data_IF_149345168866
#
_entry.id   IF_149345168866
#
_cell.length_a   1.000
_cell.length_b   1.000
_cell.length_c   1.000
_cell.angle_alpha   90.00
_cell.angle_beta   90.00
_cell.angle_gamma   90.00
#
_symmetry.space_group_name_H-M   'P 1'
#
loop_
_entity.id
_entity.type
_entity.pdbx_description
1 polymer ?
#
# COMPACT_ATOMS: atom_id res chain seq x y z
N UNK A 1 -1.75 9.15 7.13
CA UNK A 1 -2.09 7.89 6.41
C UNK A 1 -1.09 7.38 6.73
N UNK A 2 -1.14 6.19 7.26
CA UNK A 2 0.05 5.12 7.71
C UNK A 2 0.97 4.26 6.39
N UNK A 3 1.00 4.18 6.00
CA UNK A 3 2.09 3.65 4.75
C UNK A 3 2.89 2.75 5.65
N UNK A 4 2.51 1.33 5.31
CA UNK A 4 3.88 0.35 5.69
C UNK A 4 3.66 -0.86 4.40
N UNK A 5 4.72 -1.69 4.36
CA UNK A 5 5.13 -2.46 3.30
C UNK A 5 4.75 -4.24 4.37
N UNK A 6 3.66 -4.70 3.99
CA UNK A 6 3.04 -5.42 4.47
C UNK A 6 3.72 -6.88 3.74
N UNK A 7 4.66 -8.02 4.24
CA UNK A 7 4.75 -9.23 3.55
C UNK A 7 4.59 -10.44 3.90
N UNK A 8 3.62 -11.08 2.81
CA UNK A 8 2.44 -11.81 3.01
C UNK A 8 3.22 -13.10 2.64
N UNK A 9 2.43 -14.31 3.84
CA UNK A 9 3.28 -15.34 3.50
C UNK A 9 3.14 -16.22 2.13
N UNK A 10 2.37 -15.71 1.20
CA UNK A 10 2.36 -15.86 -0.56
C UNK A 10 3.53 -15.37 -0.80
N UNK A 11 4.68 -14.94 -0.09
CA UNK A 11 5.86 -13.94 -0.60
C UNK A 11 5.69 -12.66 -1.56
N UNK A 12 4.50 -11.97 -1.39
CA UNK A 12 4.06 -10.71 -1.88
C UNK A 12 4.11 -9.81 -1.00
N UNK A 13 4.91 -8.72 -1.44
CA UNK A 13 5.01 -7.12 -0.25
C UNK A 13 3.87 -6.35 -1.14
N UNK A 14 3.56 -6.15 -0.04
CA UNK A 14 1.84 -5.32 -0.55
C UNK A 14 2.02 -3.69 0.24
N UNK A 15 2.10 -3.08 0.03
CA UNK A 15 1.97 -1.48 0.41
C UNK A 15 0.69 -1.12 0.72
N UNK A 16 0.53 -0.16 1.60
CA UNK A 16 -0.64 -0.16 2.13
C UNK A 16 -1.11 0.62 3.10
N UNK A 17 -2.18 1.41 3.13
CA UNK A 17 -2.48 2.26 4.48
C UNK A 17 -3.30 1.36 5.76
N UNK A 18 -2.36 1.26 6.70
CA UNK A 18 -3.33 0.29 7.47
C UNK A 18 -4.09 1.53 8.60
N UNK A 19 -5.11 1.07 8.45
CA UNK A 19 -5.92 1.99 9.39
C UNK A 19 -6.58 1.44 10.78
N UNK A 20 -6.28 -0.07 10.87
CA UNK A 20 -6.06 -0.05 12.09
C UNK A 20 -5.55 -1.52 12.33
N UNK A 21 -4.94 -1.86 13.42
CA UNK A 21 -3.55 -3.08 14.02
C UNK A 21 -4.29 -3.03 15.24
N UNK A 22 -5.10 -4.34 15.02
CA UNK A 22 -5.40 -5.17 15.99
C UNK A 22 -4.02 -6.10 16.73
N UNK A 23 -4.31 -7.18 17.36
CA UNK A 23 -3.55 -8.21 18.17
C UNK A 23 -3.67 -9.10 16.85
N UNK A 24 -4.67 -9.46 16.54
CA UNK A 24 -5.11 -10.30 15.24
C UNK A 24 -5.26 -10.39 13.61
N UNK A 25 -5.02 -9.05 13.94
CA UNK A 25 -5.49 -8.73 12.17
C UNK A 25 -4.99 -7.53 12.28
N UNK A 26 -4.57 -6.61 10.65
CA UNK A 26 -4.99 -5.30 10.17
C UNK A 26 -5.83 -5.55 9.37
N UNK A 27 -6.07 -3.65 9.60
CA UNK A 27 -7.45 -3.62 8.42
C UNK A 27 -6.67 -2.30 7.45
N UNK A 28 -6.81 -2.87 6.32
CA UNK A 28 -5.81 -1.92 5.20
C UNK A 28 -6.85 -1.62 4.25
N UNK A 29 -6.45 -0.08 3.81
CA UNK A 29 -6.83 0.56 2.50
C UNK A 29 -5.86 0.18 1.19
N UNK A 30 -6.17 0.81 0.36
CA UNK A 30 -5.49 1.02 -1.17
C UNK A 30 -3.97 0.25 -1.31
N UNK A 31 -4.63 -1.67 -1.15
CA UNK A 31 -2.94 -2.01 -1.35
C UNK A 31 -2.86 -2.28 -2.73
N UNK A 32 -1.68 -2.02 -2.64
CA UNK A 32 -0.66 -2.18 -4.45
C UNK A 32 0.36 -3.22 -4.10
N UNK A 33 0.52 -3.39 -4.84
CA UNK A 33 1.96 -4.45 -5.02
C UNK A 33 2.71 -4.04 -5.85
N UNK A 34 4.09 -4.14 -5.85
CA UNK A 34 5.28 -3.99 -6.74
C UNK A 34 5.13 -4.98 -7.67
N UNK A 35 5.36 -4.74 -9.31
CA UNK A 35 5.58 -5.77 -9.95
C UNK A 35 6.77 -5.42 -10.74
N UNK A 36 7.43 -6.04 -11.17
CA UNK A 36 8.43 -5.73 -12.37
C UNK A 36 8.27 -5.06 -13.42
N UNK A 37 8.88 -3.92 -14.05
CA UNK A 37 8.80 -3.26 -14.93
C UNK A 37 9.68 -3.57 -16.35
N UNK A 38 9.01 -3.97 -17.31
CA UNK A 38 9.84 -4.42 -18.83
C UNK A 38 11.35 -3.08 -18.56
N UNK A 39 10.91 -2.29 -18.48
CA UNK A 39 11.60 -1.11 -18.25
C UNK A 39 12.40 -0.70 -16.94
N UNK A 40 14.32 -0.79 -17.94
CA UNK A 40 14.98 -1.03 -16.50
C UNK A 40 15.00 -0.51 -15.30
N UNK A 41 14.98 -0.74 -14.20
CA UNK A 41 15.29 -0.40 -13.25
C UNK A 41 14.16 0.37 -12.74
N UNK A 42 12.81 -0.01 -13.56
CA UNK A 42 11.42 1.00 -12.84
C UNK A 42 10.91 -0.45 -12.02
N UNK A 43 10.08 0.24 -11.14
CA UNK A 43 9.03 -0.58 -10.72
C UNK A 43 7.57 -0.21 -10.56
N UNK A 44 6.79 -0.86 -11.20
CA UNK A 44 5.58 -0.62 -11.63
C UNK A 44 4.76 -1.07 -10.55
N UNK A 45 3.87 -0.65 -10.16
CA UNK A 45 2.72 -1.10 -9.08
C UNK A 45 1.35 -1.66 -9.73
N UNK A 46 0.41 -2.26 -8.85
CA UNK A 46 -0.22 -2.48 -9.25
C UNK A 46 -1.47 -3.09 -8.03
N UNK A 47 -3.00 -2.95 -8.69
CA UNK A 47 -3.97 -3.01 -7.03
C UNK A 47 -3.42 -4.53 -6.81
N UNK A 48 -3.40 -4.94 -5.75
CA UNK A 48 -3.03 -5.97 -5.25
C UNK A 48 -4.33 -7.01 -5.37
N UNK A 49 -5.65 -6.75 -5.40
CA UNK A 49 -7.02 -6.66 -5.36
C UNK A 49 -8.06 -6.24 -5.60
N UNK A 50 -7.61 -6.33 -7.38
CA UNK A 50 -8.84 -5.20 -7.90
C UNK A 50 -9.90 -5.61 -8.58
N UNK A 51 -10.26 -6.92 -7.86
CA UNK A 51 -11.72 -7.21 -8.19
C UNK A 51 -12.24 -7.05 -6.86
N UNK A 52 -11.44 -6.97 -5.99
CA UNK A 52 -12.39 -6.79 -4.12
C UNK A 52 -13.17 -4.94 -4.63
N UNK A 53 -14.57 -5.13 -4.14
CA UNK A 53 -15.08 -4.08 -4.03
C UNK A 53 -14.96 -2.89 -2.94
N UNK A 54 -14.53 -3.22 -1.99
CA UNK A 54 -14.42 -2.74 -0.36
C UNK A 54 -13.54 -1.80 -0.28
N UNK A 55 -13.40 -0.98 0.45
CA UNK A 55 -12.42 -0.18 0.38
C UNK A 55 -11.60 -0.22 1.33
N UNK A 56 -12.06 -1.55 2.29
CA UNK A 56 -11.14 -2.01 3.56
C UNK A 56 -10.66 -3.60 3.67
N UNK A 57 -9.74 -3.84 3.54
CA UNK A 57 -9.30 -4.98 3.89
C UNK A 57 -8.93 -5.59 5.55
N UNK A 58 -9.53 -6.39 5.79
CA UNK A 58 -9.15 -7.69 7.09
C UNK A 58 -8.26 -8.34 6.69
N UNK A 59 -7.05 -8.26 7.08
CA UNK A 59 -6.34 -9.02 6.36
C UNK A 59 -5.24 -10.26 8.26
N UNK A 60 -5.89 -11.57 8.07
CA UNK A 60 -5.03 -12.03 9.82
C UNK A 60 -3.91 -12.07 9.84
N UNK A 61 -2.79 -11.36 11.00
CA UNK A 61 -1.78 -11.62 11.14
C UNK A 61 -1.05 -12.86 10.92
N UNK A 62 -1.91 -13.97 11.01
CA UNK A 62 -1.16 -15.58 10.68
C UNK A 62 -0.43 -15.20 9.22
N UNK A 63 -0.74 -14.54 8.33
CA UNK A 63 -0.65 -14.63 6.81
C UNK A 63 0.58 -13.50 6.52
N UNK A 64 0.72 -12.76 7.70
CA UNK A 64 1.85 -11.58 7.54
C UNK A 64 2.77 -12.07 8.22
N UNK A 65 4.32 -12.15 7.54
CA UNK A 65 5.61 -11.88 7.69
C UNK A 65 5.82 -11.06 8.73
N UNK A 66 5.97 -10.30 8.42
CA UNK A 66 6.47 -8.47 9.02
C UNK A 66 5.52 -7.57 8.13
N UNK A 67 5.63 -6.21 9.15
CA UNK A 67 5.06 -5.35 8.53
C UNK A 67 6.43 -4.15 8.99
N UNK A 68 6.88 -3.62 7.95
CA UNK A 68 8.18 -2.46 8.29
C UNK A 68 7.75 -1.28 7.29
N UNK A 69 8.55 -0.25 7.34
CA UNK A 69 8.20 0.76 6.80
C UNK A 69 9.24 0.85 4.97
N UNK A 70 8.12 1.13 4.23
CA UNK A 70 8.91 1.20 3.18
C UNK A 70 9.66 2.12 2.84
N UNK A 71 10.49 2.03 1.72
CA UNK A 71 11.71 3.21 1.08
C UNK A 71 10.37 4.15 1.12
N UNK A 72 11.56 5.40 1.64
CA UNK A 72 11.26 6.73 1.67
C UNK A 72 10.36 7.58 0.27
N UNK A 73 11.03 6.48 -1.00
CA UNK A 73 10.32 6.94 -1.92
C UNK A 73 9.30 6.13 -2.49
N UNK A 74 9.19 5.05 -1.52
CA UNK A 74 7.80 4.29 -1.87
C UNK A 74 6.74 4.91 -1.39
N UNK A 75 7.16 5.33 -0.52
CA UNK A 75 5.97 5.59 0.60
C UNK A 75 5.51 7.37 -0.03
N UNK A 76 6.71 8.07 -0.63
CA UNK A 76 6.12 9.42 -1.37
C UNK A 76 5.34 9.04 -2.43
N UNK A 77 5.49 8.11 -3.43
CA UNK A 77 5.13 7.68 -4.35
C UNK A 77 3.54 7.16 -4.64
N UNK A 78 3.28 6.01 -2.90
CA UNK A 78 2.22 5.98 -2.59
C UNK A 78 1.21 6.93 -2.54
N UNK A 79 1.65 8.19 -1.32
CA UNK A 79 1.21 8.92 -0.72
C UNK A 79 0.69 10.42 -2.39
N UNK A 80 1.08 9.79 -3.28
CA UNK A 80 1.13 10.66 -4.61
C UNK A 80 -0.22 9.97 -5.14
N UNK A 81 -0.30 9.20 -5.46
CA UNK A 81 -1.04 7.91 -5.73
C UNK A 81 -2.68 7.91 -4.86
N UNK A 82 -2.28 8.18 -3.86
CA UNK A 82 -3.99 7.72 -2.86
C UNK A 82 -3.96 9.17 -1.49
N UNK A 83 -3.18 10.10 -2.06
CA UNK A 83 -3.15 11.03 -0.95
C UNK A 83 -4.16 12.13 -1.07
N UNK A 84 -5.28 12.19 -0.14
CA UNK A 84 -6.00 13.43 -0.50
C UNK A 84 -5.75 14.68 0.13
N UNK A 85 -4.54 14.88 -0.16
CA UNK A 85 -4.66 16.05 -0.31
C UNK A 85 -4.38 17.09 -1.32
N UNK A 86 -4.61 16.42 -1.00
CA UNK A 86 -3.93 17.25 -1.67
C UNK A 86 -4.05 18.13 -1.51
N UNK A 87 -3.81 17.77 -1.79
CA UNK A 87 -3.96 18.67 -2.09
C UNK A 87 -3.39 18.79 -2.51
N UNK A 88 -3.65 18.97 -2.56
CA UNK A 88 -3.57 19.99 -3.23
C UNK A 88 -3.37 20.74 -3.53
N UNK A 89 -3.47 20.50 -3.58
CA UNK A 89 -3.44 21.19 -4.21
C UNK A 89 -3.10 21.31 -4.97
N UNK A 90 -3.76 21.26 -5.05
CA UNK A 90 -3.63 21.32 -5.16
C UNK A 90 -3.19 21.83 -6.00
N UNK A 91 -3.69 21.71 -5.95
CA UNK A 91 -3.28 22.67 -5.94
C UNK A 91 -2.91 22.45 -6.17
N UNK A 92 -3.26 22.71 -6.55
CA UNK A 92 -3.17 22.95 -7.01
C UNK A 92 -2.97 23.13 -7.47
N UNK A 93 -3.01 23.50 -7.67
CA UNK A 93 -3.22 23.96 -8.04
C UNK A 93 -2.96 24.42 -8.76
N UNK A 94 -3.39 24.57 -8.32
CA UNK A 94 -3.37 24.87 -8.52
C UNK A 94 -3.32 25.10 -8.74
#
# INVERSE_FOLDING_TARGET
>A
MTVKLVRMWSGEDVIADIVEDTSDSIIITDPIVAVPSPQQGNIAFAPWSPLLQKDKIEITKKYVVYIGDPQEEIIEQYKSMFGKISTPTKKLIL
#
